data_IF_613231692649
#
_entry.id   IF_613231692649
#
_cell.length_a   1.000
_cell.length_b   1.000
_cell.length_c   1.000
_cell.angle_alpha   90.00
_cell.angle_beta   90.00
_cell.angle_gamma   90.00
#
_symmetry.space_group_name_H-M   'P 1'
#
loop_
_entity.id
_entity.type
_entity.pdbx_description
1 polymer ?
#
# COMPACT_ATOMS: atom_id res chain seq x y z
N UNK A 1 0.52 14.31 -12.05
CA UNK A 1 0.79 15.48 -10.79
C UNK A 1 -0.02 14.74 -9.62
N UNK A 2 -1.03 14.45 -9.88
CA UNK A 2 -2.20 13.86 -8.80
C UNK A 2 -1.22 12.74 -7.87
N UNK A 3 -1.22 11.36 -8.60
CA UNK A 3 -0.07 10.57 -7.84
C UNK A 3 0.83 10.50 -7.06
N UNK A 4 2.07 11.64 -7.26
CA UNK A 4 2.79 11.94 -6.07
C UNK A 4 2.17 12.22 -5.13
N UNK A 5 1.23 13.33 -4.91
CA UNK A 5 0.63 14.53 -4.06
C UNK A 5 -0.14 13.11 -3.24
N UNK A 6 -0.68 12.58 -3.76
CA UNK A 6 -0.96 10.92 -3.07
C UNK A 6 -0.56 10.16 -2.23
N UNK A 7 0.75 10.18 -2.96
CA UNK A 7 1.99 9.28 -2.20
C UNK A 7 2.61 10.21 -1.31
N UNK A 8 2.68 11.19 -1.24
CA UNK A 8 3.36 12.34 -0.23
C UNK A 8 2.37 12.80 0.96
N UNK A 9 1.26 12.53 0.73
CA UNK A 9 0.42 13.16 1.86
C UNK A 9 0.00 11.61 2.58
N UNK A 10 0.24 10.48 2.08
CA UNK A 10 0.32 8.72 3.23
C UNK A 10 2.08 8.71 3.70
N UNK A 11 3.24 9.09 2.74
CA UNK A 11 3.91 8.80 3.37
C UNK A 11 5.40 9.56 3.95
N UNK A 12 4.53 11.15 3.90
CA UNK A 12 5.31 12.14 4.06
C UNK A 12 6.19 12.66 2.78
N UNK A 13 6.46 14.23 2.86
CA UNK A 13 7.10 14.79 1.82
C UNK A 13 8.66 14.06 1.95
N UNK A 14 9.32 13.78 0.81
CA UNK A 14 10.96 13.07 1.10
C UNK A 14 11.47 14.15 1.10
N UNK A 15 12.79 14.22 2.23
CA UNK A 15 14.15 15.29 2.52
C UNK A 15 14.52 15.74 1.24
N UNK A 16 15.45 16.37 1.28
CA UNK A 16 16.37 17.12 0.27
C UNK A 16 17.23 16.35 -0.54
N UNK A 17 18.12 15.49 0.54
CA UNK A 17 19.01 14.39 0.35
C UNK A 17 18.19 13.83 0.30
N UNK A 18 17.30 13.06 -0.08
CA UNK A 18 16.80 11.66 -1.31
C UNK A 18 16.37 12.20 -2.79
N UNK A 19 16.41 13.57 -2.88
CA UNK A 19 16.05 14.22 -4.25
C UNK A 19 17.44 14.50 -4.88
N UNK A 20 18.75 14.23 -3.83
CA UNK A 20 19.72 14.47 -4.11
C UNK A 20 20.71 13.33 -4.57
N UNK A 21 20.39 12.14 -3.75
CA UNK A 21 20.70 11.41 -3.79
C UNK A 21 20.01 9.97 -4.80
N UNK A 22 18.96 10.48 -4.98
CA UNK A 22 18.48 9.79 -6.33
C UNK A 22 18.85 10.73 -7.64
N UNK A 23 19.26 11.78 -8.24
CA UNK A 23 19.61 12.56 -8.99
C UNK A 23 18.34 12.69 -9.71
N UNK A 24 17.32 13.04 -9.09
CA UNK A 24 15.69 13.12 -9.18
C UNK A 24 15.28 14.99 -9.55
N UNK A 25 14.26 15.51 -10.56
CA UNK A 25 14.18 16.17 -10.86
C UNK A 25 13.44 17.06 -9.55
N UNK A 26 13.46 17.88 -9.07
CA UNK A 26 12.48 19.19 -7.96
C UNK A 26 11.76 19.56 -8.40
N UNK A 27 11.31 19.67 -9.58
CA UNK A 27 9.84 20.06 -10.33
C UNK A 27 8.51 19.22 -9.45
N UNK A 28 9.04 18.15 -9.09
CA UNK A 28 7.52 17.39 -8.39
C UNK A 28 7.98 17.86 -6.78
N UNK A 29 8.47 18.27 -6.19
CA UNK A 29 8.63 18.85 -5.04
C UNK A 29 7.56 19.35 -4.54
N UNK A 30 6.35 18.71 -3.62
CA UNK A 30 5.38 20.16 -3.01
C UNK A 30 5.70 21.09 -2.63
N UNK A 31 4.71 22.20 -3.16
CA UNK A 31 5.10 23.69 -2.54
C UNK A 31 4.52 22.82 -0.43
N UNK A 32 3.56 22.48 -0.32
CA UNK A 32 3.36 22.17 1.24
C UNK A 32 4.16 21.08 1.40
N UNK A 33 4.88 20.92 2.50
CA UNK A 33 5.42 19.77 2.93
C UNK A 33 4.12 18.65 3.42
N UNK A 34 3.91 17.35 3.59
CA UNK A 34 3.02 16.56 4.18
C UNK A 34 4.00 15.83 5.48
N UNK A 35 2.97 15.75 6.72
CA UNK A 35 3.85 14.72 7.68
C UNK A 35 3.13 13.29 6.89
N UNK A 36 3.82 12.54 7.03
CA UNK A 36 3.67 10.70 7.47
C UNK A 36 2.22 10.48 7.80
N UNK A 37 1.14 10.07 7.75
CA UNK A 37 0.03 9.68 8.00
C UNK A 37 -0.28 7.89 7.86
N UNK A 38 0.62 7.43 7.67
CA UNK A 38 0.93 5.71 7.45
C UNK A 38 0.00 5.26 8.72
N UNK A 39 0.18 5.62 10.32
CA UNK A 39 -0.43 4.99 10.78
C UNK A 39 -1.74 5.04 11.57
N UNK A 40 -1.70 6.79 11.34
CA UNK A 40 -3.50 6.60 11.60
C UNK A 40 -4.19 6.35 10.25
N UNK A 41 -3.69 6.15 9.05
CA UNK A 41 -4.42 5.53 8.21
C UNK A 41 -4.61 4.22 8.30
N UNK A 42 -3.53 3.42 8.44
CA UNK A 42 -3.67 2.16 8.74
C UNK A 42 -3.83 1.66 10.05
N UNK A 43 -4.82 2.62 11.48
CA UNK A 43 -4.87 2.33 12.73
C UNK A 43 -5.73 1.40 12.98
N UNK A 44 -6.49 0.74 11.33
CA UNK A 44 -7.52 -0.70 12.25
C UNK A 44 -7.02 -1.92 11.80
N UNK A 45 -5.54 -1.88 10.78
CA UNK A 45 -5.03 -2.90 10.54
C UNK A 45 -4.24 -3.50 12.03
N UNK A 46 -4.36 -4.80 12.38
CA UNK A 46 -3.51 -5.20 13.03
C UNK A 46 -1.81 -4.70 13.10
N UNK A 47 -1.74 -4.29 14.73
CA UNK A 47 -0.67 -3.17 15.41
C UNK A 47 0.76 -4.15 14.37
N UNK A 48 0.89 -5.08 14.10
CA UNK A 48 1.96 -6.12 13.95
C UNK A 48 2.31 -6.11 12.69
N UNK A 49 1.28 -5.21 11.51
CA UNK A 49 1.34 -5.11 10.47
C UNK A 49 2.22 -3.58 9.80
N UNK A 50 1.77 -2.66 11.11
CA UNK A 50 2.67 -1.51 10.54
C UNK A 50 3.80 -1.04 10.09
N UNK A 51 4.38 -2.19 11.09
CA UNK A 51 5.86 -2.09 10.75
C UNK A 51 6.50 -2.42 9.45
N UNK A 52 5.69 -3.47 9.02
CA UNK A 52 5.74 -4.06 7.41
C UNK A 52 5.02 -3.15 6.94
N UNK A 53 4.03 -2.65 7.04
CA UNK A 53 3.61 -1.56 5.91
C UNK A 53 4.53 -0.61 5.87
N UNK A 54 5.18 0.51 6.63
CA UNK A 54 5.95 1.28 6.79
C UNK A 54 7.22 0.81 6.47
N UNK A 55 8.11 -0.46 6.28
CA UNK A 55 9.03 -0.27 5.05
C UNK A 55 8.93 -0.79 3.73
N UNK A 56 7.85 -1.62 3.63
CA UNK A 56 6.89 -1.43 2.40
C UNK A 56 7.11 -0.19 1.29
N UNK A 57 6.47 0.54 2.42
CA UNK A 57 6.23 1.78 1.56
C UNK A 57 6.85 2.98 1.73
N UNK A 58 8.44 2.61 1.98
CA UNK A 58 9.21 3.61 2.54
C UNK A 58 10.01 3.84 0.70
N UNK A 59 9.80 5.40 0.79
CA UNK A 59 10.14 6.48 -0.33
C UNK A 59 11.67 5.96 -1.17
N UNK A 60 12.50 5.52 -0.16
CA UNK A 60 13.79 5.54 -0.70
C UNK A 60 13.87 3.90 -0.87
N UNK A 61 14.01 3.34 -2.14
CA UNK A 61 14.04 1.61 -2.72
C UNK A 61 14.83 0.87 -1.52
N UNK A 62 15.88 1.87 -1.20
CA UNK A 62 17.04 1.08 -0.45
C UNK A 62 16.06 0.33 1.20
N UNK A 63 15.41 1.19 1.94
CA UNK A 63 14.77 0.50 2.51
C UNK A 63 13.72 -0.31 3.15
N UNK A 64 13.47 -0.39 1.82
CA UNK A 64 12.11 -1.42 1.64
C UNK A 64 12.14 -3.00 1.57
N UNK A 65 13.84 -3.33 1.77
CA UNK A 65 14.35 -4.74 1.96
C UNK A 65 13.54 -5.96 0.81
N UNK A 66 13.99 -6.94 0.56
CA UNK A 66 13.44 -8.13 -0.04
C UNK A 66 12.28 -8.65 0.47
N UNK A 67 11.33 -9.61 -0.70
CA UNK A 67 10.30 -10.26 -0.05
C UNK A 67 10.73 -11.33 1.37
N UNK A 68 11.53 -11.86 0.46
CA UNK A 68 12.36 -12.85 1.49
C UNK A 68 12.78 -12.43 2.99
N UNK A 69 12.81 -10.65 3.11
CA UNK A 69 12.91 -10.17 4.27
C UNK A 69 11.92 -10.10 5.13
N UNK A 70 10.73 -9.74 4.05
CA UNK A 70 9.33 -8.87 4.52
C UNK A 70 8.79 -10.57 4.67
N UNK A 71 8.51 -11.78 4.41
CA UNK A 71 7.92 -13.41 4.96
C UNK A 71 8.57 -13.23 6.34
N UNK A 72 9.39 -12.55 6.84
CA UNK A 72 10.03 -13.06 8.40
C UNK A 72 9.38 -12.18 9.28
N UNK A 73 9.28 -10.94 8.92
CA UNK A 73 8.11 -10.36 10.10
C UNK A 73 7.15 -10.55 10.69
N UNK A 74 6.80 -10.44 12.15
CA UNK A 74 6.02 -10.42 12.88
C UNK A 74 4.62 -10.85 12.91
N UNK A 75 3.93 -9.79 12.00
CA UNK A 75 3.14 -9.79 10.97
C UNK A 75 2.60 -11.43 10.75
N UNK A 76 3.58 -11.85 10.38
CA UNK A 76 3.28 -13.74 9.38
C UNK A 76 2.99 -14.20 10.57
N UNK A 77 3.28 -14.03 12.02
CA UNK A 77 3.97 -14.85 13.05
C UNK A 77 2.92 -14.70 13.90
N UNK A 78 2.11 -13.55 14.35
CA UNK A 78 1.08 -13.08 15.25
C UNK A 78 0.20 -13.47 15.04
N UNK A 79 -0.88 -14.04 16.13
CA UNK A 79 -2.03 -14.21 16.23
C UNK A 79 -3.20 -13.14 15.82
N UNK A 80 -4.44 -13.02 15.65
CA UNK A 80 -4.76 -14.18 14.93
C UNK A 80 -3.68 -14.56 13.23
N UNK A 81 -3.49 -15.61 12.88
CA UNK A 81 -2.81 -16.06 11.81
C UNK A 81 -3.98 -16.24 10.57
N UNK A 82 -3.30 -16.17 9.41
CA UNK A 82 -4.05 -16.18 8.10
C UNK A 82 -5.25 -17.17 7.96
N UNK A 83 -6.41 -17.33 7.44
CA UNK A 83 -7.20 -18.35 7.48
C UNK A 83 -6.74 -19.40 6.48
N UNK A 84 -7.33 -20.66 7.09
CA UNK A 84 -7.26 -21.53 5.58
C UNK A 84 -8.03 -21.04 4.25
N UNK A 85 -7.32 -21.46 3.04
CA UNK A 85 -8.20 -21.48 2.12
C UNK A 85 -9.42 -21.74 1.91
N UNK A 86 -10.22 -22.56 2.62
CA UNK A 86 -11.27 -22.59 2.74
C UNK A 86 -12.48 -21.58 3.37
N UNK A 87 -11.69 -20.71 4.16
CA UNK A 87 -11.91 -19.53 4.85
C UNK A 87 -12.17 -18.53 4.05
N UNK A 88 -11.65 -18.59 2.85
CA UNK A 88 -11.90 -17.50 1.65
C UNK A 88 -13.30 -17.06 1.40
N UNK A 89 -13.46 -15.71 1.26
CA UNK A 89 -14.68 -15.58 0.95
C UNK A 89 -14.82 -15.99 -1.50
N UNK A 90 -15.91 -16.78 -1.47
CA UNK A 90 -16.03 -17.38 -2.70
C UNK A 90 -16.67 -15.71 -3.22
N UNK A 91 -16.02 -15.72 -4.33
CA UNK A 91 -16.64 -14.93 -5.77
C UNK A 91 -17.54 -15.42 -6.78
N UNK A 92 -18.77 -15.27 -6.51
CA UNK A 92 -19.41 -15.94 -7.56
C UNK A 92 -19.10 -14.56 -8.96
N UNK A 93 -18.59 -15.08 -10.11
CA UNK A 93 -18.88 -14.07 -10.87
C UNK A 93 -20.12 -14.68 -11.83
N UNK A 94 -21.29 -13.78 -11.95
CA UNK A 94 -22.17 -13.82 -12.68
C UNK A 94 -22.01 -14.10 -14.20
N UNK A 95 -21.67 -15.41 -15.14
CA UNK A 95 -21.09 -15.74 -16.20
C UNK A 95 -21.92 -14.64 -16.99
N UNK A 96 -20.82 -13.65 -17.62
CA UNK A 96 -20.87 -12.55 -18.50
C UNK A 96 -22.24 -12.62 -19.74
N UNK A 97 -22.88 -13.74 -19.95
CA UNK A 97 -23.75 -13.89 -20.77
C UNK A 97 -25.12 -13.83 -20.01
N UNK A 98 -25.22 -13.84 -18.66
CA UNK A 98 -26.43 -13.00 -18.07
C UNK A 98 -26.63 -11.65 -18.00
N UNK A 99 -25.38 -10.90 -17.69
CA UNK A 99 -25.74 -9.56 -18.19
C UNK A 99 -26.31 -8.75 -19.25
N UNK A 100 -25.82 -9.74 -20.86
CA UNK A 100 -26.16 -9.37 -21.56
C UNK A 100 -27.77 -9.65 -22.26
N UNK A 101 -27.85 -11.00 -21.61
CA UNK A 101 -29.62 -11.13 -22.08
C UNK A 101 -30.48 -10.28 -20.92
N UNK A 102 -29.94 -9.60 -19.87
CA UNK A 102 -31.20 -8.92 -19.16
C UNK A 102 -31.18 -7.41 -19.46
N UNK A 103 -30.02 -6.53 -20.19
CA UNK A 103 -30.05 -5.53 -20.84
C UNK A 103 -31.38 -5.51 -22.36
N UNK A 104 -31.28 -6.60 -22.93
CA UNK A 104 -32.02 -7.00 -23.71
C UNK A 104 -33.56 -6.75 -23.60
N UNK A 105 -34.17 -7.19 -22.58
CA UNK A 105 -35.45 -7.61 -22.06
C UNK A 105 -35.89 -6.18 -21.24
N UNK A 106 -35.14 -4.82 -21.64
CA UNK A 106 -35.50 -3.97 -20.90
C UNK A 106 -36.05 -2.70 -22.27
#
# INVERSE_FOLDING_TARGET
>A
VEQLHRIFRLCGTPSQEYWKKLKLSTTFIPPKSYRPSLVETFKDLPPSSLGLLCTLLALDPAFRGSSSKALKNQFFLTSPLACDLSGLPTIYKEDDENIQAKEQIK
#
